data_IF_487330302880
#
_entry.id   IF_487330302880
#
_cell.length_a   1.000
_cell.length_b   1.000
_cell.length_c   1.000
_cell.angle_alpha   90.00
_cell.angle_beta   90.00
_cell.angle_gamma   90.00
#
_symmetry.space_group_name_H-M   'P 1'
#
loop_
_entity.id
_entity.type
_entity.pdbx_description
1 polymer ?
#
# COMPACT_ATOMS: atom_id res chain seq x y z
N UNK A 1 -22.17 -3.99 22.32
CA UNK A 1 -21.98 -2.82 21.05
C UNK A 1 -21.10 -1.62 21.73
N UNK A 2 -21.56 -0.72 22.42
CA UNK A 2 -21.17 0.55 22.68
C UNK A 2 -19.33 -0.05 23.55
N UNK A 3 -19.25 -1.30 24.60
CA UNK A 3 -18.34 -1.20 24.96
C UNK A 3 -16.80 -1.93 23.87
N UNK A 4 -17.39 -2.35 22.70
CA UNK A 4 -16.58 -2.55 21.33
C UNK A 4 -15.96 -1.46 21.07
N UNK A 5 -16.68 -0.97 20.44
CA UNK A 5 -16.61 0.50 19.82
C UNK A 5 -15.34 1.62 20.76
N UNK A 6 -16.05 1.59 22.42
CA UNK A 6 -15.24 2.83 22.89
C UNK A 6 -13.84 2.10 22.91
N UNK A 7 -13.38 0.15 23.17
CA UNK A 7 -11.97 0.10 23.25
C UNK A 7 -11.46 0.23 21.98
N UNK A 8 -11.67 -0.04 21.06
CA UNK A 8 -11.25 0.52 19.71
C UNK A 8 -10.65 1.66 19.16
N UNK A 9 -11.86 2.53 19.77
CA UNK A 9 -11.49 4.22 20.10
C UNK A 9 -10.26 4.32 20.95
N UNK A 10 -10.28 3.73 21.95
CA UNK A 10 -9.08 3.69 23.22
C UNK A 10 -8.04 3.47 22.47
N UNK A 11 -8.05 2.04 21.84
CA UNK A 11 -6.46 1.68 20.89
C UNK A 11 -6.15 2.12 19.77
N UNK A 12 -7.04 2.80 19.04
CA UNK A 12 -6.47 4.27 18.21
C UNK A 12 -6.00 5.43 18.69
N UNK A 13 -7.00 5.62 19.46
CA UNK A 13 -5.56 6.73 20.91
C UNK A 13 -4.08 6.59 21.00
N UNK A 14 -4.18 5.19 21.51
CA UNK A 14 -3.03 4.78 21.81
C UNK A 14 -2.44 4.25 21.13
N UNK A 15 -2.41 4.94 19.54
CA UNK A 15 -1.51 4.26 18.64
C UNK A 15 -1.30 2.85 17.69
N UNK A 16 -2.33 2.25 18.33
CA UNK A 16 -2.78 0.82 17.58
C UNK A 16 -3.25 1.29 16.13
N UNK A 17 -2.91 0.38 14.80
CA UNK A 17 -3.20 0.95 13.72
C UNK A 17 -4.77 0.18 13.63
N UNK A 18 -5.64 0.69 12.95
CA UNK A 18 -6.74 0.14 12.88
C UNK A 18 -7.42 -0.64 11.84
N UNK A 19 -7.69 -1.84 12.28
CA UNK A 19 -7.83 -2.88 11.55
C UNK A 19 -8.79 -3.16 10.38
N UNK A 20 -10.28 -1.99 10.64
CA UNK A 20 -11.18 -2.00 9.62
C UNK A 20 -10.87 -1.24 8.04
N UNK A 21 -9.97 -0.23 8.68
CA UNK A 21 -9.01 0.88 7.52
C UNK A 21 -8.01 0.02 7.01
N UNK A 22 -8.24 -0.65 5.45
CA UNK A 22 -6.97 -1.05 4.87
C UNK A 22 -5.70 -0.57 4.87
N UNK A 23 -5.71 0.71 4.62
CA UNK A 23 -5.13 1.24 4.50
C UNK A 23 -3.79 1.74 5.13
N UNK A 24 -4.54 1.93 6.64
CA UNK A 24 -3.23 1.43 8.22
C UNK A 24 -3.03 0.00 8.63
N UNK A 25 -3.68 -0.96 7.64
CA UNK A 25 -3.18 -2.29 7.59
C UNK A 25 -2.21 -2.25 6.61
N UNK A 26 -1.97 -2.16 5.72
CA UNK A 26 -1.08 -2.10 4.73
C UNK A 26 -0.10 -1.40 5.04
N UNK A 27 -0.44 0.16 5.29
CA UNK A 27 0.97 0.82 6.37
C UNK A 27 2.19 0.07 7.09
N UNK A 28 1.27 -0.73 7.73
CA UNK A 28 1.87 -1.41 8.62
C UNK A 28 2.86 -2.19 7.95
N UNK A 29 2.08 -3.44 7.19
CA UNK A 29 3.36 -4.16 5.90
C UNK A 29 4.30 -3.23 5.76
N UNK A 30 3.97 -2.33 4.84
CA UNK A 30 5.05 -1.63 4.23
C UNK A 30 6.03 -0.98 4.72
N UNK A 31 5.92 -0.12 6.07
CA UNK A 31 6.67 0.18 6.75
C UNK A 31 7.75 -0.65 7.09
N UNK A 32 7.98 -1.90 7.19
CA UNK A 32 8.85 -2.41 7.10
C UNK A 32 9.36 -3.20 5.49
N UNK A 33 8.60 -4.06 4.83
CA UNK A 33 8.63 -4.31 3.63
C UNK A 33 9.09 -3.20 2.52
N UNK A 34 8.97 -1.79 2.88
CA UNK A 34 10.10 -0.84 2.00
C UNK A 34 11.26 -0.58 2.50
N UNK A 35 11.52 -0.91 3.53
CA UNK A 35 12.94 -0.04 4.11
C UNK A 35 13.44 1.00 3.69
N UNK A 36 12.57 2.03 4.14
CA UNK A 36 12.79 3.25 3.91
C UNK A 36 13.89 3.82 4.58
N UNK A 37 15.20 3.97 4.61
CA UNK A 37 16.24 4.38 5.39
C UNK A 37 17.49 3.83 4.81
N UNK A 38 18.06 5.25 4.10
CA UNK A 38 19.30 5.44 3.40
C UNK A 38 20.06 4.43 3.99
N UNK A 39 20.73 4.38 4.86
CA UNK A 39 21.99 4.40 5.03
C UNK A 39 22.22 2.30 5.25
N UNK A 40 20.85 2.42 6.09
CA UNK A 40 20.52 0.56 5.96
C UNK A 40 21.36 0.34 4.76
N UNK A 41 20.35 1.06 3.70
CA UNK A 41 20.77 0.39 2.23
C UNK A 41 22.01 0.61 1.63
N UNK A 42 22.83 1.71 1.74
CA UNK A 42 24.02 2.44 0.89
C UNK A 42 24.95 1.37 2.20
N UNK A 43 24.98 2.14 3.28
CA UNK A 43 26.47 2.06 4.35
C UNK A 43 25.99 0.12 4.41
N UNK A 44 24.87 -0.33 5.14
CA UNK A 44 24.59 -1.59 5.71
C UNK A 44 24.42 -2.45 5.01
N UNK A 45 24.56 -2.14 3.56
CA UNK A 45 23.29 -3.53 2.83
C UNK A 45 22.71 -4.07 2.59
N UNK A 46 21.80 -3.80 3.39
CA UNK A 46 20.47 -3.77 3.27
C UNK A 46 19.96 -3.98 1.95
N UNK A 47 19.00 -5.02 1.13
CA UNK A 47 17.94 -4.34 0.55
C UNK A 47 17.04 -3.13 0.37
N UNK A 48 16.86 -2.18 -0.39
CA UNK A 48 15.45 -1.47 -0.27
C UNK A 48 14.04 -1.92 -0.25
N UNK A 49 14.48 -2.79 0.83
CA UNK A 49 12.59 -3.58 0.95
C UNK A 49 12.63 -4.96 0.01
N UNK A 50 11.38 -5.55 0.66
CA UNK A 50 11.73 -6.47 -0.82
C UNK A 50 10.66 -6.76 -1.63
N UNK A 51 11.37 -6.95 -3.28
CA UNK A 51 11.04 -6.65 -4.54
C UNK A 51 9.98 -6.96 -4.59
N UNK A 52 9.59 -8.46 -4.41
CA UNK A 52 8.23 -9.18 -4.77
C UNK A 52 6.99 -8.94 -3.88
N UNK A 53 7.38 -8.38 -2.85
CA UNK A 53 6.38 -7.58 -1.45
C UNK A 53 4.90 -7.33 -2.43
N UNK A 54 3.99 -7.76 -2.25
CA UNK A 54 2.37 -7.44 -2.93
C UNK A 54 1.36 -7.94 -1.05
N UNK A 55 0.56 -6.91 -1.45
CA UNK A 55 -0.40 -7.17 0.19
C UNK A 55 -0.98 -8.20 0.25
N UNK A 56 -1.81 -8.30 -0.85
CA UNK A 56 -2.70 -9.92 -1.24
C UNK A 56 -1.34 -11.54 -1.26
N UNK A 57 -0.84 -11.08 -1.61
CA UNK A 57 0.25 -12.56 -1.97
C UNK A 57 0.89 -12.60 -0.30
N UNK A 58 1.45 -11.70 0.45
CA UNK A 58 1.93 -12.02 1.52
C UNK A 58 1.01 -11.78 2.80
N UNK A 59 -0.10 -11.35 2.69
CA UNK A 59 -1.09 -11.15 3.95
C UNK A 59 -2.56 -12.44 3.71
N UNK A 60 -2.65 -12.71 2.61
CA UNK A 60 -3.96 -14.34 2.23
C UNK A 60 -3.36 -15.48 2.45
N UNK A 61 -2.02 -16.05 2.39
CA UNK A 61 -1.88 -17.35 2.69
C UNK A 61 -1.75 -17.63 3.91
N UNK A 62 -1.24 -18.42 4.65
CA UNK A 62 -1.99 -19.46 5.95
C UNK A 62 -2.28 -18.46 7.45
N UNK A 63 -2.47 -17.45 7.45
CA UNK A 63 -2.56 -16.33 8.49
C UNK A 63 -3.04 -15.05 7.75
N UNK A 64 -4.76 -15.25 7.87
CA UNK A 64 -4.88 -13.57 7.12
C UNK A 64 -5.88 -12.69 7.78
N UNK A 65 -4.82 -12.72 8.73
CA UNK A 65 -5.23 -11.61 10.08
C UNK A 65 -6.37 -10.64 9.89
N UNK A 66 -7.54 -11.82 10.03
CA UNK A 66 -9.05 -10.93 10.04
C UNK A 66 -9.94 -11.79 10.93
N UNK A 67 -9.25 -12.18 12.09
CA UNK A 67 -9.72 -12.82 13.34
C UNK A 67 -11.05 -11.78 13.81
N UNK A 68 -11.00 -10.88 13.62
CA UNK A 68 -12.17 -9.88 14.25
C UNK A 68 -13.82 -9.90 12.98
N UNK A 69 -13.46 -10.57 11.79
CA UNK A 69 -14.43 -10.78 10.95
C UNK A 69 -15.70 -12.21 11.40
N UNK A 70 -14.71 -13.03 12.04
CA UNK A 70 -15.56 -14.42 12.08
C UNK A 70 -15.31 -14.33 13.68
N UNK A 71 -14.95 -13.45 14.65
CA UNK A 71 -14.72 -13.39 16.05
C UNK A 71 -14.25 -14.45 16.63
N UNK A 72 -12.81 -14.46 15.69
CA UNK A 72 -11.99 -15.63 16.24
C UNK A 72 -11.76 -17.16 15.70
N UNK A 73 -13.23 -17.22 15.35
CA UNK A 73 -13.60 -18.85 14.92
C UNK A 73 -12.87 -19.51 13.48
N UNK A 74 -12.57 -18.89 12.91
CA UNK A 74 -12.27 -19.44 11.57
C UNK A 74 -11.34 -18.31 11.07
N UNK A 75 -9.95 -18.76 10.40
CA UNK A 75 -9.32 -18.33 9.29
C UNK A 75 -9.83 -17.95 7.89
N UNK A 76 -11.00 -17.03 7.74
CA UNK A 76 -11.66 -17.35 6.82
C UNK A 76 -10.88 -16.75 5.49
N UNK A 77 -11.42 -17.05 4.17
CA UNK A 77 -10.61 -16.18 3.18
C UNK A 77 -11.50 -14.91 3.20
N UNK A 78 -10.68 -14.07 2.60
CA UNK A 78 -11.44 -12.54 2.11
C UNK A 78 -11.91 -12.93 0.85
N UNK A 79 -13.69 -12.01 0.66
CA UNK A 79 -14.46 -12.14 -0.60
C UNK A 79 -13.25 -11.46 -1.78
N UNK A 80 -13.92 -11.59 -2.60
CA UNK A 80 -13.62 -11.26 -3.74
C UNK A 80 -13.67 -10.07 -4.23
N UNK A 81 -14.10 -8.86 -3.40
CA UNK A 81 -14.04 -7.80 -4.11
C UNK A 81 -13.38 -6.95 -2.40
N UNK A 82 -13.34 -7.63 -1.51
CA UNK A 82 -12.27 -7.20 -0.31
C UNK A 82 -10.84 -7.14 -1.32
N UNK A 83 -10.59 -8.68 -1.76
CA UNK A 83 -9.43 -8.90 -2.70
C UNK A 83 -8.97 -7.77 -3.19
N UNK A 84 -9.61 -7.36 -3.89
CA UNK A 84 -9.76 -5.91 -5.27
C UNK A 84 -9.16 -5.19 -4.12
N UNK A 85 -9.96 -4.55 -3.25
CA UNK A 85 -9.70 -3.72 -2.53
C UNK A 85 -8.08 -3.79 -1.67
N UNK A 86 -7.63 -4.72 -1.03
CA UNK A 86 -6.39 -5.06 -0.58
C UNK A 86 -5.25 -4.69 -1.28
N UNK A 87 -5.41 -5.29 -3.00
CA UNK A 87 -4.59 -5.09 -4.14
C UNK A 87 -4.47 -3.93 -4.34
N UNK A 88 -5.53 -3.18 -4.53
CA UNK A 88 -5.63 -1.46 -4.88
C UNK A 88 -5.03 -0.69 -3.67
N UNK A 89 -5.20 -1.02 -2.47
CA UNK A 89 -4.84 -0.28 -1.63
C UNK A 89 -3.21 -0.67 -1.36
N UNK A 90 -2.99 -1.98 -1.58
CA UNK A 90 -1.47 -2.06 -1.05
C UNK A 90 -0.97 -1.80 -2.14
N UNK A 91 -1.49 -1.70 -3.64
CA UNK A 91 -0.15 -0.57 -4.44
C UNK A 91 -0.50 0.79 -4.50
N UNK A 92 -1.48 1.31 -4.19
CA UNK A 92 -1.02 2.72 -3.50
C UNK A 92 -0.52 3.10 -2.55
N UNK A 93 -0.38 2.47 -1.71
CA UNK A 93 0.36 2.41 0.09
C UNK A 93 1.81 1.99 -0.62
N UNK A 94 2.04 0.66 -1.50
CA UNK A 94 3.50 0.48 -2.07
C UNK A 94 4.33 1.99 -2.20
N UNK A 95 3.57 2.64 -3.47
CA UNK A 95 3.83 4.04 -4.22
C UNK A 95 4.08 4.73 -3.32
N UNK A 96 2.98 5.32 -2.04
CA UNK A 96 3.19 6.26 -1.51
C UNK A 96 4.73 6.10 -0.77
N UNK A 97 5.16 5.11 -0.16
CA UNK A 97 6.28 4.93 0.42
C UNK A 97 7.76 4.62 -0.28
N UNK A 98 7.24 4.20 -1.29
CA UNK A 98 8.47 4.23 -2.31
C UNK A 98 8.52 5.77 -2.81
N UNK A 99 7.87 6.89 -3.01
CA UNK A 99 8.06 8.60 -3.21
C UNK A 99 8.55 9.10 -2.27
N UNK A 100 7.85 8.56 -0.56
CA UNK A 100 8.54 9.10 0.01
C UNK A 100 9.88 8.84 0.70
N UNK A 101 10.30 7.43 0.18
CA UNK A 101 11.43 7.05 1.02
C UNK A 101 12.30 7.85 -0.50
N UNK A 102 12.31 8.09 -1.60
CA UNK A 102 12.90 8.51 -2.77
C UNK A 102 13.74 9.77 -2.50
N UNK A 103 12.28 10.44 -1.56
CA UNK A 103 11.78 11.85 -1.57
C UNK A 103 13.57 12.07 -0.44
N UNK A 104 13.55 10.65 0.30
CA UNK A 104 14.54 11.30 1.46
C UNK A 104 15.96 11.00 0.92
N UNK A 105 15.69 10.40 -0.20
CA UNK A 105 17.28 10.02 -0.68
C UNK A 105 18.18 11.31 -0.50
N UNK A 106 19.50 11.24 -0.52
CA UNK A 106 20.56 12.01 -0.08
C UNK A 106 21.16 11.81 -1.79
N UNK A 107 21.64 10.94 -2.24
CA UNK A 107 22.46 10.43 -2.84
C UNK A 107 22.40 9.64 -4.02
N UNK A 108 22.30 9.35 -5.32
CA UNK A 108 22.06 8.75 -6.23
C UNK A 108 22.92 7.53 -6.68
N UNK A 109 22.50 6.63 -5.47
CA UNK A 109 23.35 5.54 -5.36
C UNK A 109 21.47 4.54 -5.25
N UNK A 110 22.40 3.18 -4.67
CA UNK A 110 21.12 2.03 -4.40
C UNK A 110 19.97 2.37 -4.06
N UNK A 111 19.90 2.66 -2.88
CA UNK A 111 18.85 3.29 -1.78
C UNK A 111 17.55 4.19 -3.10
N UNK A 112 18.41 5.24 -3.61
CA UNK A 112 17.73 6.18 -4.40
C UNK A 112 17.11 5.35 -5.56
N UNK A 113 18.04 4.46 -6.73
CA UNK A 113 17.55 3.79 -7.63
C UNK A 113 16.49 2.61 -7.50
N UNK A 114 16.89 1.94 -6.57
CA UNK A 114 15.73 0.75 -6.05
C UNK A 114 14.67 1.48 -5.87
N UNK A 115 14.38 2.51 -5.08
CA UNK A 115 12.87 3.43 -4.66
C UNK A 115 12.46 3.57 -6.42
N UNK A 116 13.68 4.16 -7.01
CA UNK A 116 12.93 4.95 -8.58
C UNK A 116 12.22 3.57 -9.67
N UNK A 117 13.19 2.75 -9.37
CA UNK A 117 12.76 1.49 -10.01
C UNK A 117 11.66 1.41 -9.71
N UNK A 118 11.23 0.81 -8.26
CA UNK A 118 9.95 0.33 -7.66
C UNK A 118 8.79 1.17 -8.14
N UNK A 119 8.87 2.71 -7.94
CA UNK A 119 8.08 3.71 -8.74
C UNK A 119 7.37 3.18 -9.97
N UNK A 120 8.23 3.25 -10.76
CA UNK A 120 8.35 3.03 -12.17
C UNK A 120 7.44 2.00 -12.48
N UNK A 121 7.38 0.75 -11.99
CA UNK A 121 6.98 -0.35 -11.83
C UNK A 121 5.76 -0.38 -11.30
N UNK A 122 5.05 0.48 -10.10
CA UNK A 122 4.01 0.75 -9.37
C UNK A 122 2.72 1.07 -10.20
N UNK A 123 3.63 2.77 -10.90
CA UNK A 123 2.78 3.08 -12.42
C UNK A 123 2.47 2.52 -13.31
N UNK A 124 3.23 1.59 -13.51
CA UNK A 124 2.93 0.82 -14.43
C UNK A 124 1.42 -0.50 -14.47
N UNK A 125 1.63 -0.48 -12.88
CA UNK A 125 0.59 -1.51 -12.72
C UNK A 125 -0.91 -0.77 -12.04
N UNK A 126 -0.37 0.27 -11.96
CA UNK A 126 -1.67 1.34 -11.27
C UNK A 126 -2.17 1.76 -12.50
N UNK A 127 -1.69 1.90 -14.00
CA UNK A 127 -2.28 2.42 -15.01
C UNK A 127 -2.89 1.24 -15.68
N UNK A 128 -3.18 0.24 -15.68
CA UNK A 128 -3.23 -1.18 -15.44
C UNK A 128 -4.81 -1.37 -14.86
N UNK A 129 -4.63 -0.57 -13.50
CA UNK A 129 -5.66 -0.53 -12.65
C UNK A 129 -7.02 0.14 -13.25
N UNK A 130 -6.01 1.49 -13.70
CA UNK A 130 -6.79 2.61 -14.49
C UNK A 130 -7.81 2.19 -14.98
N UNK A 131 -6.91 1.73 -16.41
CA UNK A 131 -7.64 1.15 -17.66
C UNK A 131 -8.99 0.09 -17.52
N UNK A 132 -8.74 -0.81 -16.69
CA UNK A 132 -9.46 -1.92 -16.21
C UNK A 132 -10.85 -1.33 -15.64
N UNK A 133 -10.55 -0.29 -14.42
CA UNK A 133 -11.68 0.12 -13.82
C UNK A 133 -12.28 1.59 -14.13
N UNK A 134 -11.74 1.90 -14.69
CA UNK A 134 -11.73 3.47 -15.13
C UNK A 134 -12.12 4.71 -13.81
N UNK A 135 -12.07 3.91 -12.80
CA UNK A 135 -12.16 4.47 -11.31
C UNK A 135 -12.08 6.09 -11.13
N UNK A 136 -12.89 7.21 -10.88
CA UNK A 136 -12.66 8.37 -10.64
C UNK A 136 -11.28 8.73 -9.84
N UNK A 137 -11.57 7.79 -8.53
CA UNK A 137 -10.41 7.97 -7.75
C UNK A 137 -8.79 7.55 -8.09
N UNK A 138 -8.97 6.71 -9.09
CA UNK A 138 -7.63 5.69 -9.17
C UNK A 138 -7.05 6.39 -10.70
N UNK A 139 -7.63 7.48 -11.10
CA UNK A 139 -7.13 8.47 -12.20
C UNK A 139 -6.73 9.36 -11.69
N UNK A 140 -7.51 10.15 -10.38
CA UNK A 140 -6.41 11.51 -9.36
C UNK A 140 -5.14 10.35 -8.93
N UNK A 141 -5.55 9.43 -8.43
CA UNK A 141 -4.02 8.47 -7.74
C UNK A 141 -3.01 8.56 -8.76
N UNK A 142 -3.42 8.32 -9.94
CA UNK A 142 -2.25 8.18 -11.21
C UNK A 142 -1.95 9.47 -11.78
N UNK A 143 -2.57 10.58 -11.85
CA UNK A 143 -2.37 11.88 -12.09
C UNK A 143 -0.90 12.70 -11.22
N UNK A 144 -1.54 12.14 -9.59
CA UNK A 144 -0.66 12.62 -8.31
C UNK A 144 0.51 11.76 -8.67
N UNK A 145 0.83 10.26 -8.68
CA UNK A 145 1.86 9.71 -9.16
C UNK A 145 2.49 9.97 -10.23
N UNK A 146 2.06 10.19 -11.17
CA UNK A 146 3.12 10.60 -12.45
C UNK A 146 3.29 11.87 -12.83
N UNK A 147 2.66 13.23 -12.27
CA UNK A 147 3.29 14.27 -12.56
C UNK A 147 4.81 14.78 -12.06
N UNK A 148 4.69 14.20 -10.26
CA UNK A 148 6.25 14.16 -9.90
C UNK A 148 7.25 13.42 -10.83
N UNK A 149 8.10 14.76 -10.77
CA UNK A 149 9.20 14.18 -11.51
C UNK A 149 10.54 13.06 -10.74
N UNK A 150 10.93 12.33 -10.95
CA UNK A 150 12.09 11.50 -10.11
C UNK A 150 13.02 11.78 -9.97
N UNK A 151 13.21 12.93 -9.88
CA UNK A 151 14.70 13.44 -9.60
C UNK A 151 15.48 13.91 -8.07
N UNK A 152 16.63 13.27 -7.75
CA UNK A 152 17.54 14.46 -6.96
C UNK A 152 16.68 15.75 -6.84
N UNK A 153 17.16 16.58 -5.38
CA UNK A 153 16.54 17.78 -5.22
C UNK A 153 14.75 18.40 -5.59
N UNK A 154 14.53 17.22 -5.89
CA UNK A 154 12.83 17.74 -5.99
C UNK A 154 12.35 16.85 -4.98
N UNK A 155 12.87 16.68 -3.32
CA UNK A 155 12.05 16.12 -2.74
C UNK A 155 10.72 16.69 -2.22
N UNK A 156 10.57 18.10 -1.90
CA UNK A 156 9.49 18.51 -1.64
C UNK A 156 8.12 18.33 -2.24
N UNK A 157 8.05 18.40 -3.92
CA UNK A 157 7.17 18.10 -4.73
C UNK A 157 6.90 16.48 -4.33
N UNK A 158 8.25 15.22 -4.28
CA UNK A 158 7.57 14.34 -4.11
C UNK A 158 7.20 13.76 -2.94
N UNK A 159 7.89 14.19 -1.99
CA UNK A 159 7.36 14.50 -0.32
C UNK A 159 5.54 14.88 -0.19
N UNK A 160 5.42 15.69 -1.14
CA UNK A 160 3.97 16.55 -1.43
C UNK A 160 3.24 15.53 -2.04
N UNK A 161 3.46 14.95 -3.04
CA UNK A 161 2.75 13.68 -3.97
C UNK A 161 2.72 12.23 -2.69
N UNK A 162 3.81 12.02 -2.33
CA UNK A 162 3.05 11.09 -1.13
C UNK A 162 1.99 11.26 -0.27
N UNK A 163 2.11 12.44 0.21
CA UNK A 163 1.64 12.70 1.57
C UNK A 163 -0.34 12.77 0.73
N UNK A 164 -0.70 13.67 -1.10
CA UNK A 164 -1.68 13.98 -1.33
C UNK A 164 -2.02 12.06 -1.60
N UNK A 165 -0.79 11.41 -2.00
CA UNK A 165 -1.43 9.69 -2.28
C UNK A 165 -1.84 9.21 -0.98
N UNK A 166 -1.16 9.36 0.31
CA UNK A 166 -1.73 9.16 1.74
C UNK A 166 -3.07 9.71 1.82
N UNK A 167 -3.46 10.15 1.94
CA UNK A 167 -4.50 10.45 2.38
C UNK A 167 -5.75 10.21 1.08
N UNK A 168 -5.68 10.38 0.08
CA UNK A 168 -6.80 9.31 -1.23
C UNK A 168 -6.78 8.48 -0.58
N UNK A 169 -5.50 7.62 -0.26
CA UNK A 169 -5.71 6.06 -0.33
C UNK A 169 -6.55 6.17 1.23
N UNK A 170 -6.14 6.38 2.26
CA UNK A 170 -6.94 6.80 3.42
C UNK A 170 -8.55 6.53 3.24
N UNK A 171 -8.87 7.98 2.72
CA UNK A 171 -10.37 7.84 2.32
C UNK A 171 -10.75 6.65 1.44
N UNK A 172 -10.31 6.79 0.01
CA UNK A 172 -10.50 5.69 -0.38
C UNK A 172 -10.78 3.62 -0.02
N UNK A 173 -9.80 3.96 1.24
CA UNK A 173 -10.21 2.57 1.83
C UNK A 173 -11.14 2.60 3.06
N UNK A 174 -12.17 4.15 3.33
CA UNK A 174 -13.05 4.02 4.01
C UNK A 174 -14.28 4.03 3.40
N UNK A 175 -14.49 4.49 2.16
CA UNK A 175 -15.59 4.03 1.57
C UNK A 175 -15.74 3.29 0.52
N UNK A 176 -14.76 2.88 -0.44
CA UNK A 176 -14.69 2.09 -1.17
C UNK A 176 -15.02 0.28 -0.55
N UNK A 177 -15.74 -0.53 -1.67
CA UNK A 177 -15.97 -2.22 -0.98
C UNK A 177 -15.26 -3.23 -2.19
N UNK A 178 -14.86 -2.35 -2.99
CA UNK A 178 -14.06 -3.10 -4.08
C UNK A 178 -15.21 -4.26 -4.92
N UNK A 179 -16.74 -3.31 -5.46
CA UNK A 179 -17.64 -3.96 -6.40
C UNK A 179 -17.08 -3.26 -7.55
N UNK A 180 -16.56 -1.98 -7.51
CA UNK A 180 -16.42 -1.19 -8.60
C UNK A 180 -15.20 -1.66 -9.28
N UNK A 181 -14.41 -2.26 -8.43
CA UNK A 181 -12.86 -2.78 -9.24
C UNK A 181 -12.73 -3.84 -9.55
N UNK A 182 -14.26 -4.65 -9.88
CA UNK A 182 -14.24 -6.06 -10.78
C UNK A 182 -13.49 -6.19 -11.89
N UNK A 183 -12.69 -5.20 -12.91
CA UNK A 183 -12.31 -5.39 -13.57
C UNK A 183 -10.49 -6.00 -13.65
N UNK A 184 -10.40 -5.71 -12.51
CA UNK A 184 -8.68 -6.21 -12.08
C UNK A 184 -8.79 -7.48 -11.66
N UNK A 185 -9.44 -8.32 -11.80
CA UNK A 185 -9.37 -9.65 -11.54
C UNK A 185 -8.42 -10.41 -11.85
N UNK A 186 -8.06 -10.28 -13.25
CA UNK A 186 -6.90 -11.31 -13.31
C UNK A 186 -5.92 -10.62 -12.86
N UNK A 187 -5.90 -9.46 -12.28
CA UNK A 187 -4.39 -8.86 -11.88
C UNK A 187 -4.18 -9.71 -10.45
N UNK A 188 -5.31 -9.80 -9.44
CA UNK A 188 -5.10 -10.39 -8.17
C UNK A 188 -4.40 -11.47 -8.49
N UNK A 189 -3.29 -11.58 -7.20
CA UNK A 189 -2.69 -13.29 -6.67
C UNK A 189 -3.42 -14.23 -6.70
N UNK A 190 -3.30 -15.18 -7.51
CA UNK A 190 -3.86 -16.71 -7.20
C UNK A 190 -3.65 -17.26 -6.03
N UNK A 191 -4.41 -18.45 -5.04
CA UNK A 191 -3.97 -18.70 -3.52
C UNK A 191 -2.49 -19.65 -3.74
N UNK A 192 -1.70 -20.29 -5.12
CA UNK A 192 -0.71 -20.52 -5.70
C UNK A 192 0.25 -19.79 -5.13
N UNK A 193 -0.17 -17.99 -5.50
CA UNK A 193 1.05 -16.96 -5.29
C UNK A 193 0.80 -16.56 -4.02
N UNK A 194 0.67 -17.18 -2.95
CA UNK A 194 0.32 -16.51 -1.46
C UNK A 194 1.69 -17.28 -1.16
N UNK A 195 2.16 -16.56 0.07
CA UNK A 195 3.44 -16.34 0.90
C UNK A 195 2.70 -17.37 2.00
#
# INVERSE_FOLDING_TARGET
DSHREERRKTCLQLGMRNPENLYLVARSCFNCHTVPQEQLVNVGGHKAGSADFELVAWSQGQVRHNFLRSNGATNEASPQPRLRLMYVIGLLTDLEYSLRSLSNATESNQFALANAIRIARLRKKLKQVVDATEHPVLKQAWTIATQVELKLQNQAAMKSAADQLAALTHEFAGQETGESLAGIDSYLPTPEQYK
#
